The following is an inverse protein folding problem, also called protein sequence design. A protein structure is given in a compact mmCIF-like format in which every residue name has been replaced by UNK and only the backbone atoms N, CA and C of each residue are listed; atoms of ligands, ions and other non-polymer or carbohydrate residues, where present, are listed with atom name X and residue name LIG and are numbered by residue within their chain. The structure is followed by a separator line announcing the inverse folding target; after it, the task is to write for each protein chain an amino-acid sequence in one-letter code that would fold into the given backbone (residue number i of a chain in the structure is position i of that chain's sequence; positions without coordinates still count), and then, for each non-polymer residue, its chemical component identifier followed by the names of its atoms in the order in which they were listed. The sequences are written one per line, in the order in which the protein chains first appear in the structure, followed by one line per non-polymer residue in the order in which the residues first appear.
data_IF_089084015271
#
_entry.id   IF_089084015271
#
_cell.length_a   1.000
_cell.length_b   1.000
_cell.length_c   1.000
_cell.angle_alpha   90.00
_cell.angle_beta   90.00
_cell.angle_gamma   90.00
#
_symmetry.space_group_name_H-M   'P 1'
#
loop_
_entity.id
_entity.type
_entity.pdbx_description
1 polymer ?
#
# COMPACT_ATOMS: atom_id res chain seq x y z
N UNK A 1 26.34 -12.19 2.41
CA UNK A 1 25.44 -12.55 1.54
C UNK A 1 24.14 -11.40 2.00
N UNK A 2 23.55 -11.00 2.36
CA UNK A 2 22.80 -9.89 2.72
C UNK A 2 23.66 -8.77 2.40
N UNK A 3 24.95 -8.72 2.51
CA UNK A 3 25.73 -7.67 1.62
C UNK A 3 26.02 -7.70 0.67
N UNK A 4 26.30 -8.50 -0.09
CA UNK A 4 25.68 -8.62 -1.55
C UNK A 4 24.72 -8.45 -2.35
N UNK A 5 23.34 -9.20 -1.48
CA UNK A 5 22.68 -8.58 -2.07
C UNK A 5 22.14 -6.97 -1.81
N UNK A 6 22.49 -6.55 -1.12
CA UNK A 6 22.06 -4.84 -1.14
C UNK A 6 22.87 -4.22 -2.13
N UNK A 7 24.35 -4.72 -1.86
CA UNK A 7 25.16 -4.25 -3.29
C UNK A 7 24.91 -4.07 -4.49
N UNK A 8 23.88 -4.95 -4.80
CA UNK A 8 23.21 -5.76 -5.80
C UNK A 8 22.13 -4.87 -6.48
N UNK A 9 20.92 -4.07 -5.36
CA UNK A 9 20.34 -3.61 -5.04
C UNK A 9 20.27 -1.83 -5.47
N UNK A 10 21.87 -1.51 -4.61
CA UNK A 10 21.99 -0.36 -4.67
C UNK A 10 22.80 0.28 -6.26
N UNK A 11 23.51 -1.22 -6.75
CA UNK A 11 24.20 -0.63 -8.42
C UNK A 11 23.18 -0.44 -9.32
N UNK A 12 21.46 -0.43 -9.04
CA UNK A 12 20.80 -0.56 -10.24
C UNK A 12 19.13 0.55 -9.67
N UNK A 13 19.42 0.89 -8.67
CA UNK A 13 18.48 2.00 -8.46
C UNK A 13 18.50 3.56 -8.77
N UNK A 14 17.89 4.21 -9.05
CA UNK A 14 17.53 5.94 -9.18
C UNK A 14 16.94 6.54 -9.99
N UNK A 15 15.78 6.75 -10.20
CA UNK A 15 14.73 7.87 -10.91
C UNK A 15 13.88 7.92 -9.78
N UNK A 16 13.63 9.56 -9.99
CA UNK A 16 12.86 10.24 -8.44
C UNK A 16 11.25 10.43 -9.48
N UNK A 17 10.39 10.40 -8.70
CA UNK A 17 8.87 10.27 -9.00
C UNK A 17 8.67 11.03 -7.80
N UNK A 18 8.24 12.95 -7.31
CA UNK A 18 7.65 13.37 -6.56
C UNK A 18 6.01 12.89 -6.23
N UNK A 19 5.54 12.53 -4.81
CA UNK A 19 4.41 12.76 -4.80
C UNK A 19 4.51 12.04 -3.04
N UNK A 20 4.25 12.80 -1.92
CA UNK A 20 3.37 13.07 -0.57
C UNK A 20 4.08 13.76 -0.09
N UNK A 21 2.93 14.52 0.82
CA UNK A 21 3.59 16.20 1.65
C UNK A 21 4.39 15.29 2.87
N UNK A 22 5.59 15.96 2.72
CA UNK A 22 6.45 15.60 4.22
C UNK A 22 7.69 14.47 4.08
N UNK A 23 7.76 13.63 2.69
CA UNK A 23 8.37 12.64 2.54
C UNK A 23 9.69 12.72 1.73
N UNK A 24 9.44 13.48 0.76
CA UNK A 24 10.50 14.01 -0.66
C UNK A 24 9.95 12.87 -1.53
N UNK A 25 10.70 13.00 -2.46
CA UNK A 25 10.47 11.80 -3.86
C UNK A 25 10.29 10.48 -3.44
N UNK A 26 10.22 9.52 -4.37
CA UNK A 26 10.40 8.07 -4.62
C UNK A 26 11.56 7.79 -5.14
N UNK A 27 12.22 6.32 -4.42
CA UNK A 27 13.01 5.84 -4.94
C UNK A 27 12.54 4.45 -6.16
N UNK A 28 12.75 4.70 -6.81
CA UNK A 28 12.07 3.52 -7.83
C UNK A 28 13.08 2.86 -8.15
N UNK A 29 13.27 1.11 -8.10
CA UNK A 29 13.74 0.42 -8.29
C UNK A 29 13.97 -0.39 -9.63
N UNK A 30 14.91 -0.09 -10.79
CA UNK A 30 14.87 -0.15 -12.22
C UNK A 30 14.80 -1.60 -12.48
N UNK A 31 14.64 -2.39 -11.28
CA UNK A 31 14.66 -3.90 -12.49
C UNK A 31 13.11 -4.81 -12.46
N UNK A 32 12.53 -5.57 -12.70
CA UNK A 32 11.75 -6.16 -12.72
C UNK A 32 10.55 -5.85 -11.71
N UNK A 33 9.84 -5.88 -12.32
CA UNK A 33 8.27 -5.43 -11.35
C UNK A 33 7.08 -6.61 -11.39
N UNK A 34 6.09 -6.74 -10.86
CA UNK A 34 5.26 -7.41 -10.34
C UNK A 34 4.24 -6.78 -9.83
N UNK A 35 2.61 -6.96 -10.61
CA UNK A 35 1.45 -6.01 -9.77
C UNK A 35 1.97 -4.87 -8.90
N UNK A 36 2.92 -3.76 -9.74
CA UNK A 36 3.31 -2.26 -9.40
C UNK A 36 4.47 -2.79 -7.99
N UNK A 37 4.91 -3.66 -7.26
CA UNK A 37 6.35 -4.11 -6.75
C UNK A 37 7.11 -4.11 -7.02
N UNK A 38 8.44 -3.45 -6.94
CA UNK A 38 9.44 -4.08 -7.34
C UNK A 38 9.96 -5.48 -6.99
N UNK A 39 10.56 -6.50 -7.84
CA UNK A 39 10.74 -7.80 -7.68
C UNK A 39 12.34 -7.51 -8.26
N UNK A 40 13.17 -9.06 -7.34
CA UNK A 40 13.40 -9.31 -7.69
C UNK A 40 13.69 -10.93 -7.57
N UNK A 41 14.69 -11.99 -8.43
CA UNK A 41 14.89 -13.39 -8.28
C UNK A 41 16.00 -13.67 -7.26
N UNK A 42 15.76 -14.63 -6.77
CA UNK A 42 16.57 -15.26 -5.63
C UNK A 42 16.70 -16.64 -5.81
N UNK A 43 17.72 -17.74 -5.85
CA UNK A 43 17.77 -19.01 -5.32
C UNK A 43 18.22 -19.13 -4.36
N UNK A 44 17.06 -19.82 -3.25
CA UNK A 44 17.44 -20.36 -2.49
C UNK A 44 18.36 -21.66 -2.13
N UNK A 45 19.94 -21.56 -1.25
CA UNK A 45 20.72 -22.16 -0.90
C UNK A 45 20.34 -23.09 0.22
N UNK A 46 20.15 -24.46 -0.28
CA UNK A 46 19.29 -25.12 1.11
C UNK A 46 19.46 -26.54 0.54
N UNK A 47 19.12 -27.78 1.39
CA UNK A 47 18.75 -29.17 1.13
C UNK A 47 17.78 -28.73 0.85
N UNK A 48 17.27 -29.26 -0.25
CA UNK A 48 15.93 -29.51 -0.94
C UNK A 48 16.10 -31.08 -0.82
N UNK A 49 14.61 -31.47 -0.74
CA UNK A 49 14.21 -32.95 -0.48
C UNK A 49 14.60 -33.61 -2.01
N UNK A 50 14.86 -32.76 -2.96
CA UNK A 50 15.22 -33.82 -4.21
C UNK A 50 16.38 -32.88 -4.95
N UNK A 51 16.95 -31.88 -3.83
CA UNK A 51 18.60 -31.63 -4.51
C UNK A 51 18.62 -30.44 -5.51
N UNK A 52 17.09 -30.23 -6.25
CA UNK A 52 17.73 -28.61 -6.84
C UNK A 52 17.35 -27.56 -6.01
N UNK A 53 18.03 -26.32 -6.76
CA UNK A 53 17.93 -25.19 -6.41
C UNK A 53 16.51 -24.77 -6.71
N UNK A 54 15.86 -24.14 -5.85
CA UNK A 54 14.63 -23.53 -5.69
C UNK A 54 14.93 -21.58 -5.93
N UNK A 55 14.13 -21.48 -6.92
CA UNK A 55 14.18 -19.97 -7.68
C UNK A 55 13.11 -19.28 -6.86
N UNK A 56 13.15 -18.27 -6.14
CA UNK A 56 11.66 -17.68 -5.56
C UNK A 56 12.08 -16.17 -6.15
N UNK A 57 10.70 -14.85 -6.09
CA UNK A 57 10.77 -14.26 -5.81
C UNK A 57 10.39 -13.47 -4.43
N UNK A 58 11.52 -12.49 -4.23
CA UNK A 58 11.59 -11.51 -3.75
C UNK A 58 10.58 -9.80 -3.55
N UNK A 59 9.95 -9.64 -2.69
CA UNK A 59 9.46 -8.17 -2.73
C UNK A 59 10.98 -7.13 -2.07
N UNK A 60 11.38 -6.17 -3.13
CA UNK A 60 12.00 -5.54 -2.96
C UNK A 60 12.40 -4.82 -1.53
N UNK A 61 10.64 -4.05 -1.38
CA UNK A 61 10.87 -3.34 -0.82
C UNK A 61 10.76 -3.99 1.05
N UNK A 62 10.79 -4.88 1.37
CA UNK A 62 10.77 -5.87 2.11
C UNK A 62 12.15 -6.63 2.65
N UNK A 63 12.72 -6.70 1.35
CA UNK A 63 14.39 -7.08 1.62
C UNK A 63 15.14 -5.78 2.28
N UNK A 64 14.69 -4.32 1.73
CA UNK A 64 15.11 -3.56 2.66
C UNK A 64 14.78 -3.26 3.90
N UNK A 65 13.94 -3.33 4.09
CA UNK A 65 12.87 -3.07 5.23
C UNK A 65 13.39 -3.77 6.14
N UNK A 66 14.13 -5.01 5.72
CA UNK A 66 14.60 -6.31 6.66
C UNK A 66 15.82 -6.21 6.77
N UNK A 67 16.81 -5.35 6.27
CA UNK A 67 18.03 -5.21 5.95
C UNK A 67 18.55 -3.92 6.98
N UNK A 68 18.02 -3.27 6.76
CA UNK A 68 17.73 -2.32 7.97
C UNK A 68 16.87 -2.36 9.64
N UNK A 69 15.85 -2.98 9.65
CA UNK A 69 15.08 -3.06 10.45
C UNK A 69 15.40 -3.95 11.06
N UNK A 70 15.82 -5.35 10.55
CA UNK A 70 15.52 -6.40 11.32
C UNK A 70 14.01 -7.67 10.55
N UNK A 71 13.99 -8.40 11.05
CA UNK A 71 13.27 -9.41 10.36
C UNK A 71 11.50 -8.75 10.56
N UNK A 72 10.84 -8.96 9.97
CA UNK A 72 9.49 -8.50 9.42
C UNK A 72 8.42 -9.80 10.88
N UNK A 73 8.00 -9.38 11.74
CA UNK A 73 6.97 -10.22 12.40
C UNK A 73 5.87 -10.78 11.73
N UNK A 74 5.81 -11.88 12.09
CA UNK A 74 4.72 -13.09 11.98
C UNK A 74 3.31 -12.10 11.75
N UNK A 75 2.45 -12.28 10.81
CA UNK A 75 1.19 -11.55 10.62
C UNK A 75 1.53 -9.82 10.39
N UNK A 76 2.82 -9.21 10.28
CA UNK A 76 2.68 -7.68 9.98
C UNK A 76 3.09 -7.86 8.13
N UNK A 77 3.02 -6.79 7.47
CA UNK A 77 3.16 -6.18 6.16
C UNK A 77 4.13 -5.22 6.20
N UNK A 78 4.11 -4.37 5.11
CA UNK A 78 5.01 -3.38 4.81
C UNK A 78 4.01 -2.76 3.96
N UNK A 79 3.52 -1.46 5.00
CA UNK A 79 3.08 -0.65 3.84
C UNK A 79 3.57 0.51 3.05
N UNK A 80 3.73 1.18 1.92
CA UNK A 80 3.82 2.48 0.92
C UNK A 80 3.36 3.49 1.56
N UNK A 81 4.50 4.39 2.51
CA UNK A 81 3.11 5.93 2.65
C UNK A 81 3.16 6.61 1.24
N UNK A 82 3.88 6.12 0.60
CA UNK A 82 3.77 7.38 -0.73
C UNK A 82 2.68 6.77 -1.32
N UNK A 83 1.93 5.82 -1.64
CA UNK A 83 0.97 4.63 -1.88
C UNK A 83 1.47 4.56 -3.47
N UNK A 84 3.02 4.54 -3.77
CA UNK A 84 3.65 4.14 -4.44
C UNK A 84 4.72 2.23 -4.38
N UNK A 85 3.83 1.57 -5.03
CA UNK A 85 4.26 0.40 -4.62
C UNK A 85 6.13 -0.28 -5.06
N UNK A 86 6.06 0.52 -5.81
CA UNK A 86 7.22 0.37 -6.51
C UNK A 86 8.74 0.94 -5.67
N UNK A 87 8.60 1.83 -4.92
CA UNK A 87 9.21 3.10 -4.04
C UNK A 87 10.01 1.83 -3.15
N UNK A 88 11.36 2.09 -3.21
CA UNK A 88 11.93 1.52 -2.27
C UNK A 88 12.77 2.09 -1.26
N UNK A 89 12.37 3.34 -0.97
CA UNK A 89 12.99 4.59 -0.14
C UNK A 89 12.27 3.72 1.37
N UNK A 90 13.27 3.76 2.42
CA UNK A 90 13.17 3.46 3.69
C UNK A 90 11.81 4.24 4.29
N UNK A 91 12.26 5.82 4.09
CA UNK A 91 11.50 6.50 4.92
C UNK A 91 9.34 6.13 4.29
N UNK A 92 9.68 5.67 3.26
CA UNK A 92 8.63 5.59 2.50
C UNK A 92 7.67 4.37 3.21
N UNK A 93 8.06 3.32 3.47
CA UNK A 93 7.79 1.85 4.09
C UNK A 93 7.39 2.17 6.00
N UNK A 94 6.76 1.19 5.89
CA UNK A 94 6.23 1.08 7.69
C UNK A 94 5.57 -0.23 7.35
N UNK A 95 5.82 -0.88 9.15
CA UNK A 95 5.71 -2.04 9.12
C UNK A 95 3.82 -1.86 10.17
N UNK A 96 3.17 -2.97 9.43
CA UNK A 96 2.14 -2.23 9.78
C UNK A 96 0.82 -3.79 9.90
N UNK A 97 -0.39 -3.77 10.41
CA UNK A 97 -0.92 -4.86 10.21
C UNK A 97 -1.54 -5.22 9.23
N UNK A 98 -2.20 -6.34 8.44
CA UNK A 98 -3.56 -6.24 7.42
C UNK A 98 -4.44 -5.33 7.29
N UNK A 99 -5.04 -5.00 8.35
CA UNK A 99 -5.91 -4.46 8.63
C UNK A 99 -5.63 -2.91 7.89
N UNK A 100 -4.85 -2.50 8.90
CA UNK A 100 -3.92 -1.36 8.77
C UNK A 100 -3.66 -0.58 7.45
N UNK A 101 -2.57 -1.80 6.65
CA UNK A 101 -2.75 -1.46 5.21
C UNK A 101 -4.04 -1.54 4.39
N UNK A 102 -5.29 -2.18 4.70
CA UNK A 102 -6.25 -2.07 4.12
C UNK A 102 -6.85 -0.60 4.30
N UNK A 103 -6.45 0.17 5.73
CA UNK A 103 -7.17 1.43 5.65
C UNK A 103 -6.43 2.28 5.00
N UNK A 104 -5.06 2.34 4.58
CA UNK A 104 -4.45 3.17 3.20
C UNK A 104 -4.89 2.84 1.76
N UNK A 105 -5.67 2.09 1.56
CA UNK A 105 -5.92 1.76 0.41
C UNK A 105 -6.52 2.57 -0.64
N UNK A 106 -5.72 3.69 -1.47
CA UNK A 106 -6.27 4.73 -2.31
C UNK A 106 -6.99 4.15 -3.29
N UNK A 107 -8.44 5.19 -3.63
CA UNK A 107 -8.82 4.97 -4.70
C UNK A 107 -10.12 3.52 -4.55
N UNK A 108 -10.86 3.59 -5.28
CA UNK A 108 -11.97 2.89 -5.27
C UNK A 108 -11.70 1.14 -6.38
N UNK A 109 -12.05 0.44 -6.00
CA UNK A 109 -11.88 -0.77 -6.82
C UNK A 109 -11.95 -0.65 -8.41
N UNK A 110 -11.67 -1.54 -9.25
CA UNK A 110 -11.92 -1.28 -10.59
C UNK A 110 -13.23 -1.74 -11.39
N UNK A 111 -13.94 -2.41 -9.89
CA UNK A 111 -16.03 -2.94 -9.90
C UNK A 111 -16.76 -1.46 -9.69
N UNK A 112 -16.15 -0.58 -9.42
CA UNK A 112 -16.42 0.47 -8.75
C UNK A 112 -17.06 1.54 -9.85
N UNK A 113 -19.06 1.68 -9.96
CA UNK A 113 -19.09 2.35 -11.05
C UNK A 113 -19.19 3.92 -10.88
N UNK A 114 -18.51 4.31 -9.51
CA UNK A 114 -18.86 5.68 -9.08
C UNK A 114 -17.20 6.33 -9.28
N UNK A 115 -16.17 5.55 -9.35
CA UNK A 115 -14.98 5.76 -9.45
C UNK A 115 -14.53 6.26 -7.83
N UNK A 116 -15.81 5.68 -6.92
CA UNK A 116 -15.31 6.59 -5.47
C UNK A 116 -15.15 5.70 -4.51
N UNK A 117 -14.57 5.64 -3.68
CA UNK A 117 -14.27 4.71 -2.60
C UNK A 117 -15.32 4.56 -1.63
N UNK A 118 -16.09 3.45 -1.84
CA UNK A 118 -17.21 3.23 -0.75
C UNK A 118 -18.80 3.89 -1.12
N UNK A 119 -18.82 4.25 -2.01
CA UNK A 119 -19.76 5.54 -2.63
C UNK A 119 -20.57 4.33 -3.62
N UNK A 120 -21.79 4.02 -3.49
CA UNK A 120 -22.15 2.76 -4.59
C UNK A 120 -23.75 3.77 -5.15
N UNK A 121 -24.06 4.07 -6.37
CA UNK A 121 -25.63 3.93 -6.79
C UNK A 121 -26.34 3.16 -6.21
N UNK A 122 -27.57 3.50 -5.72
CA UNK A 122 -29.04 2.44 -5.33
C UNK A 122 -29.80 2.81 -6.16
N UNK A 123 -30.02 2.56 -7.41
CA UNK A 123 -31.28 2.48 -8.17
C UNK A 123 -32.59 2.35 -7.50
N UNK A 124 -32.51 1.17 -6.80
CA UNK A 124 -34.03 1.18 -5.64
C UNK A 124 -34.34 2.47 -4.93
N UNK A 125 -33.72 3.85 -4.50
CA UNK A 125 -33.88 4.51 -3.89
C UNK A 125 -33.38 6.07 -4.55
N UNK A 126 -33.28 5.60 -5.64
CA UNK A 126 -32.47 6.94 -6.55
C UNK A 126 -31.58 7.72 -6.01
N UNK A 127 -30.38 7.47 -5.02
CA UNK A 127 -29.58 7.76 -4.38
C UNK A 127 -28.00 7.09 -4.14
N UNK A 128 -27.22 7.56 -4.00
CA UNK A 128 -25.84 7.35 -3.69
C UNK A 128 -25.75 6.78 -1.90
N UNK A 129 -25.46 5.77 -1.72
CA UNK A 129 -24.86 5.00 -0.48
C UNK A 129 -23.24 4.77 -0.18
N UNK A 130 -23.15 5.98 1.02
CA UNK A 130 -21.85 5.87 1.08
C UNK A 130 -21.69 4.77 2.78
N UNK A 131 -20.77 4.32 2.20
CA UNK A 131 -19.85 3.54 3.55
C UNK A 131 -18.51 3.07 3.38
N UNK A 132 -18.11 2.77 4.70
CA UNK A 132 -17.18 2.45 4.79
C UNK A 132 -16.99 1.02 5.90
N UNK A 133 -15.62 0.08 5.60
CA UNK A 133 -15.23 -1.26 6.43
C UNK A 133 -14.84 -0.53 7.26
N UNK A 134 -15.12 -1.44 8.79
CA UNK A 134 -13.57 -1.37 9.59
C UNK A 134 -14.03 -2.35 10.61
N UNK A 135 -12.63 -2.91 11.15
CA UNK A 135 -12.97 -4.32 11.83
C UNK A 135 -13.54 -5.25 11.37
N UNK A 136 -14.05 -5.71 9.87
CA UNK A 136 -14.88 -6.25 9.07
C UNK A 136 -16.51 -6.28 9.35
N UNK A 137 -16.55 -5.26 10.09
CA UNK A 137 -18.27 -4.43 10.23
C UNK A 137 -18.44 -3.16 8.59
N UNK A 138 -19.69 -3.11 8.16
CA UNK A 138 -20.21 -2.29 7.32
C UNK A 138 -20.82 -1.11 8.43
N UNK A 139 -19.98 0.56 8.14
CA UNK A 139 -20.46 1.52 8.82
C UNK A 139 -21.04 2.26 7.61
N UNK A 140 -22.25 2.88 7.43
CA UNK A 140 -23.34 3.64 6.89
C UNK A 140 -22.98 5.12 7.22
N UNK A 141 -22.35 5.68 6.64
CA UNK A 141 -22.40 7.15 5.97
C UNK A 141 -23.62 7.95 5.71
N UNK A 142 -24.73 7.12 5.29
CA UNK A 142 -25.99 7.88 4.92
C UNK A 142 -26.41 7.24 3.03
N UNK A 143 -27.42 8.14 3.10
CA UNK A 143 -27.76 8.03 1.55
C UNK A 143 -27.84 9.64 1.01
N UNK A 144 -27.41 10.16 0.18
CA UNK A 144 -26.97 11.29 -0.69
C UNK A 144 -27.63 11.33 -2.05
N UNK A 145 -28.24 12.21 -2.78
CA UNK A 145 -28.52 12.57 -3.80
C UNK A 145 -28.13 12.71 -4.94
N UNK A 146 -26.32 13.34 -4.52
CA UNK A 146 -25.08 13.73 -5.03
C UNK A 146 -23.94 12.80 -4.74
N UNK A 147 -23.43 12.86 -5.69
CA UNK A 147 -21.91 11.99 -5.35
C UNK A 147 -21.40 12.59 -4.72
N UNK A 148 -20.92 13.89 -4.99
CA UNK A 148 -19.87 14.77 -4.41
C UNK A 148 -20.31 14.55 -2.75
N UNK A 149 -21.82 14.75 -2.34
CA UNK A 149 -21.78 15.05 -0.55
C UNK A 149 -21.55 13.26 -0.21
N UNK A 150 -21.85 12.33 -0.62
CA UNK A 150 -21.49 10.79 -0.40
C UNK A 150 -19.81 10.84 -0.79
N UNK A 151 -19.00 11.59 -1.29
CA UNK A 151 -17.93 11.41 -0.96
C UNK A 151 -17.17 11.83 0.33
N UNK A 152 -17.87 13.07 0.52
CA UNK A 152 -17.37 13.80 1.37
C UNK A 152 -17.92 13.44 2.29
N UNK A 153 -18.91 12.54 2.77
CA UNK A 153 -19.32 11.89 3.65
C UNK A 153 -18.57 10.39 3.98
N UNK A 154 -18.23 9.64 2.83
CA UNK A 154 -17.50 8.68 3.18
C UNK A 154 -15.85 8.35 3.52
N UNK A 155 -15.12 10.29 2.90
CA UNK A 155 -14.13 10.73 3.62
C UNK A 155 -14.18 11.11 5.09
N UNK A 156 -15.36 11.75 5.91
CA UNK A 156 -15.25 12.09 6.98
C UNK A 156 -15.38 10.77 7.57
N UNK A 157 -16.04 9.72 7.57
CA UNK A 157 -16.32 8.47 8.14
C UNK A 157 -14.84 7.88 8.41
N UNK A 158 -14.54 7.88 6.73
CA UNK A 158 -12.96 7.11 7.33
C UNK A 158 -12.32 8.28 7.93
N UNK A 159 -12.07 9.41 8.19
CA UNK A 159 -11.16 9.88 9.05
C UNK A 159 -11.26 10.08 10.35
N UNK A 160 -12.43 9.65 10.82
CA UNK A 160 -12.97 9.05 11.96
C UNK A 160 -12.33 7.96 12.54
N UNK A 161 -12.43 6.74 11.80
CA UNK A 161 -12.43 5.34 12.23
C UNK A 161 -10.98 4.57 11.92
N UNK A 162 -10.42 5.81 10.99
CA UNK A 162 -9.19 4.91 10.47
C UNK A 162 -7.99 5.28 11.06
N UNK A 163 -6.85 4.48 11.56
CA UNK A 163 -5.57 5.11 12.10
C UNK A 163 -4.75 4.97 10.69
N UNK A 164 -4.52 4.65 9.48
CA UNK A 164 -3.54 4.08 9.07
C UNK A 164 -4.12 4.95 7.21
N UNK A 165 -4.69 6.15 7.50
CA UNK A 165 -5.25 6.62 5.96
C UNK A 165 -4.48 7.78 5.66
N UNK A 166 -3.46 7.90 5.31
CA UNK A 166 -2.55 8.62 4.33
C UNK A 166 -3.67 10.06 3.56
N UNK A 167 -5.06 9.48 3.20
CA UNK A 167 -5.73 10.58 2.07
C UNK A 167 -6.41 11.47 3.19
N UNK A 168 -6.55 11.48 4.13
CA UNK A 168 -7.14 12.62 5.08
C UNK A 168 -6.07 13.40 5.90
N UNK A 169 -4.88 13.57 5.78
CA UNK A 169 -4.01 14.47 6.05
C UNK A 169 -3.30 15.70 4.94
N UNK A 170 -4.39 16.69 5.13
CA UNK A 170 -4.13 17.92 4.78
C UNK A 170 -3.58 18.59 5.71
N UNK A 171 -2.64 18.81 5.41
CA UNK A 171 -1.52 19.76 6.38
C UNK A 171 0.26 19.33 6.23
N UNK A 172 0.93 20.51 6.72
CA UNK A 172 2.29 19.87 6.49
C UNK A 172 2.12 18.94 8.42
N UNK A 173 3.22 18.49 8.47
CA UNK A 173 2.99 17.92 9.74
C UNK A 173 4.78 18.94 10.46
N UNK A 174 4.16 19.85 11.35
CA UNK A 174 4.69 20.83 12.14
C UNK A 174 6.07 20.64 12.50
#
# INVERSE_FOLDING_TARGET
MIDELMSRVEQRAFAGHENVVGLGACTEFQGGHARGYAKIWATLVGPTLDGRLKRVHLSVHRVVYEAANGRIPEGMVIDHVCANRGCIRLEHLRLVTQKQNLEHRTGATALSKTGVRGVVWRPERGRFYASAQHHGKHYSAGYFESMSDAEDAVRALRAKMFTHDNSTQEGPLS
#
